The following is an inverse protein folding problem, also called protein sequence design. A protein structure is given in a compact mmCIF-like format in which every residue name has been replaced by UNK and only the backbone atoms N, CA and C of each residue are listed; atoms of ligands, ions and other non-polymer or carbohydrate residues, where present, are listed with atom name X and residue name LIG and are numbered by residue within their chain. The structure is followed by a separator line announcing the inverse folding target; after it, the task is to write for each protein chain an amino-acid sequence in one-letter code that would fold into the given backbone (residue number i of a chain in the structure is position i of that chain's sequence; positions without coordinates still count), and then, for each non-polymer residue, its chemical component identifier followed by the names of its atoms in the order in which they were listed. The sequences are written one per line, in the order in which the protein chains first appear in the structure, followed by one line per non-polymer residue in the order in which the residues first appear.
data_IF_954071977576
#
_entry.id   IF_954071977576
#
_cell.length_a   1.000
_cell.length_b   1.000
_cell.length_c   1.000
_cell.angle_alpha   90.00
_cell.angle_beta   90.00
_cell.angle_gamma   90.00
#
_symmetry.space_group_name_H-M   'P 1'
#
loop_
_entity.id
_entity.type
_entity.pdbx_description
1 polymer ?
#
# COMPACT_ATOMS: atom_id res chain seq x y z
N UNK A 1 16.18 -4.07 1.04
CA UNK A 1 15.08 -3.27 1.54
C UNK A 1 13.92 -4.10 2.04
N UNK A 2 13.10 -4.60 1.10
CA UNK A 2 11.94 -5.39 1.43
C UNK A 2 11.02 -5.36 0.23
N UNK A 3 11.48 -5.93 -0.88
CA UNK A 3 10.76 -5.95 -2.14
C UNK A 3 9.27 -6.14 -1.96
N UNK A 4 8.91 -6.77 -0.87
CA UNK A 4 7.52 -7.08 -0.60
C UNK A 4 6.78 -5.87 -0.09
N UNK A 5 7.54 -5.01 0.53
CA UNK A 5 7.02 -3.78 1.02
C UNK A 5 6.94 -2.85 -0.14
N UNK A 6 7.83 -3.09 -1.09
CA UNK A 6 7.82 -2.36 -2.33
C UNK A 6 6.48 -2.68 -2.96
N UNK A 7 6.00 -3.87 -2.60
CA UNK A 7 4.70 -4.33 -3.06
C UNK A 7 3.62 -3.68 -2.23
N UNK A 8 3.96 -3.34 -0.99
CA UNK A 8 3.05 -2.71 -0.08
C UNK A 8 2.76 -1.29 -0.53
N UNK A 9 3.81 -0.58 -0.90
CA UNK A 9 3.67 0.77 -1.39
C UNK A 9 2.95 0.71 -2.70
N UNK A 10 3.22 -0.38 -3.40
CA UNK A 10 2.59 -0.66 -4.66
C UNK A 10 1.14 -1.06 -4.42
N UNK A 11 0.88 -1.45 -3.18
CA UNK A 11 -0.44 -1.86 -2.74
C UNK A 11 -1.31 -0.66 -2.44
N UNK A 12 -0.66 0.46 -2.08
CA UNK A 12 -1.37 1.70 -1.83
C UNK A 12 -1.60 2.42 -3.15
N UNK A 13 -0.67 2.19 -4.07
CA UNK A 13 -0.73 2.77 -5.39
C UNK A 13 -2.00 2.31 -6.11
N UNK A 14 -2.32 1.03 -5.97
CA UNK A 14 -3.51 0.46 -6.61
C UNK A 14 -4.82 1.15 -6.16
N UNK A 15 -5.11 1.25 -4.84
CA UNK A 15 -6.35 1.88 -4.32
C UNK A 15 -6.47 3.34 -4.71
N UNK A 16 -5.36 4.01 -4.93
CA UNK A 16 -5.42 5.42 -5.28
C UNK A 16 -6.35 5.70 -6.46
N UNK A 17 -6.03 5.23 -7.67
CA UNK A 17 -6.88 5.47 -8.84
C UNK A 17 -7.95 4.38 -9.07
N UNK A 18 -7.66 3.15 -8.65
CA UNK A 18 -8.57 2.04 -8.84
C UNK A 18 -9.78 2.07 -7.90
N UNK A 19 -9.57 2.48 -6.65
CA UNK A 19 -10.65 2.51 -5.68
C UNK A 19 -11.77 3.41 -6.13
N UNK A 20 -11.38 4.59 -6.54
CA UNK A 20 -12.30 5.61 -6.99
C UNK A 20 -13.04 5.18 -8.27
N UNK A 21 -12.66 4.03 -8.83
CA UNK A 21 -13.29 3.54 -10.05
C UNK A 21 -14.15 2.30 -9.81
N UNK A 22 -14.01 1.67 -8.65
CA UNK A 22 -14.81 0.48 -8.38
C UNK A 22 -14.83 0.06 -6.92
N UNK A 23 -13.69 0.15 -6.25
CA UNK A 23 -13.58 -0.24 -4.87
C UNK A 23 -14.22 0.80 -3.95
N UNK A 24 -14.79 1.82 -4.57
CA UNK A 24 -15.45 2.89 -3.85
C UNK A 24 -16.26 2.36 -2.68
N UNK A 25 -17.02 1.29 -2.93
CA UNK A 25 -17.85 0.68 -1.92
C UNK A 25 -17.22 -0.60 -1.38
N UNK A 26 -17.35 -1.68 -2.14
CA UNK A 26 -16.81 -2.97 -1.76
C UNK A 26 -15.30 -2.92 -1.57
N UNK A 27 -14.72 -4.08 -1.24
CA UNK A 27 -13.28 -4.16 -1.04
C UNK A 27 -12.89 -4.16 0.42
N UNK A 28 -13.62 -4.92 1.24
CA UNK A 28 -13.32 -5.00 2.66
C UNK A 28 -12.33 -6.13 2.94
N UNK A 29 -11.42 -6.34 2.00
CA UNK A 29 -10.41 -7.38 2.13
C UNK A 29 -9.07 -6.87 1.62
N UNK A 30 -9.11 -6.05 0.59
CA UNK A 30 -7.92 -5.47 -0.01
C UNK A 30 -7.66 -4.08 0.57
N UNK A 31 -8.73 -3.41 0.97
CA UNK A 31 -8.61 -2.08 1.55
C UNK A 31 -7.85 -2.10 2.85
N UNK A 32 -8.13 -3.11 3.66
CA UNK A 32 -7.48 -3.28 4.96
C UNK A 32 -5.96 -3.41 4.83
N UNK A 33 -5.47 -4.38 4.05
CA UNK A 33 -4.03 -4.58 3.85
C UNK A 33 -3.38 -3.36 3.26
N UNK A 34 -4.16 -2.61 2.51
CA UNK A 34 -3.68 -1.38 1.90
C UNK A 34 -3.29 -0.39 2.99
N UNK A 35 -4.10 -0.34 4.04
CA UNK A 35 -3.83 0.53 5.17
C UNK A 35 -2.50 0.17 5.78
N UNK A 36 -2.34 -1.10 6.04
CA UNK A 36 -1.10 -1.60 6.59
C UNK A 36 0.04 -1.35 5.64
N UNK A 37 -0.30 -1.35 4.36
CA UNK A 37 0.67 -1.08 3.32
C UNK A 37 1.22 0.32 3.47
N UNK A 38 0.40 1.20 4.02
CA UNK A 38 0.81 2.58 4.27
C UNK A 38 1.85 2.57 5.37
N UNK A 39 1.59 1.78 6.39
CA UNK A 39 2.51 1.64 7.49
C UNK A 39 3.78 1.00 6.94
N UNK A 40 3.57 0.23 5.89
CA UNK A 40 4.66 -0.45 5.19
C UNK A 40 5.41 0.58 4.38
N UNK A 41 4.72 1.65 4.06
CA UNK A 41 5.30 2.75 3.31
C UNK A 41 6.36 3.43 4.16
N UNK A 42 6.07 3.55 5.45
CA UNK A 42 7.02 4.16 6.38
C UNK A 42 8.19 3.24 6.62
N UNK A 43 7.87 1.98 6.80
CA UNK A 43 8.89 0.97 7.00
C UNK A 43 9.75 0.97 5.77
N UNK A 44 9.10 1.29 4.65
CA UNK A 44 9.76 1.36 3.36
C UNK A 44 10.81 2.42 3.40
N UNK A 45 10.50 3.49 4.11
CA UNK A 45 11.43 4.57 4.28
C UNK A 45 12.69 4.02 4.94
N UNK A 46 12.48 2.97 5.73
CA UNK A 46 13.56 2.31 6.43
C UNK A 46 14.23 1.24 5.57
N UNK A 47 13.46 0.55 4.74
CA UNK A 47 14.00 -0.45 3.85
C UNK A 47 14.92 0.21 2.87
N UNK A 48 14.55 1.41 2.48
CA UNK A 48 15.33 2.22 1.57
C UNK A 48 16.57 2.69 2.29
N UNK A 49 16.37 3.02 3.56
CA UNK A 49 17.42 3.45 4.44
C UNK A 49 18.41 2.31 4.62
N UNK A 50 17.86 1.11 4.49
CA UNK A 50 18.63 -0.12 4.66
C UNK A 50 19.36 -0.54 3.38
N UNK A 51 18.63 -1.06 2.41
CA UNK A 51 19.21 -1.51 1.16
C UNK A 51 18.40 -1.04 -0.05
N UNK A 52 17.10 -0.88 0.14
#
# INVERSE_FOLDING_TARGET
GQVLIFREIHASLVPGPSERAGRRRRGRRTGSPSEGAHVSAALAKTVRLTCX
#
